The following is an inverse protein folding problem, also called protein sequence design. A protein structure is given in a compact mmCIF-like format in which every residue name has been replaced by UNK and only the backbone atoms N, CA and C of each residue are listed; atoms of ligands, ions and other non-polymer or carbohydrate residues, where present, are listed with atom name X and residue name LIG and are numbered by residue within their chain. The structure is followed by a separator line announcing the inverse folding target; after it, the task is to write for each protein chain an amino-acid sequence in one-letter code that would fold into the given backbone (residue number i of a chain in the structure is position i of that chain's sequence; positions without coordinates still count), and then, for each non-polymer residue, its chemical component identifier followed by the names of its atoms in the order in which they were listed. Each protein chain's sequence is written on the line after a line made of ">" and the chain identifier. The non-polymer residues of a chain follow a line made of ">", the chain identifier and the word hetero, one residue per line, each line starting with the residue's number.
data_IF_795720774203
#
_entry.id   IF_795720774203
#
_cell.length_a   1.000
_cell.length_b   1.000
_cell.length_c   1.000
_cell.angle_alpha   90.00
_cell.angle_beta   90.00
_cell.angle_gamma   90.00
#
_symmetry.space_group_name_H-M   'P 1'
#
loop_
_entity.id
_entity.type
_entity.pdbx_description
1 polymer ?
#
# COMPACT_ATOMS: atom_id res chain seq x y z
N UNK A 1 -17.39 1.69 8.37
CA UNK A 1 -16.14 1.39 7.73
C UNK A 1 -14.86 1.53 7.98
N UNK A 2 -14.62 2.42 9.32
CA UNK A 2 -13.33 2.89 9.95
C UNK A 2 -12.34 1.53 9.97
N UNK A 3 -12.77 0.48 10.30
CA UNK A 3 -11.80 -0.71 10.50
C UNK A 3 -11.07 -1.07 9.03
N UNK A 4 -11.74 -0.91 8.00
CA UNK A 4 -11.14 -1.41 6.27
C UNK A 4 -10.34 -0.20 6.15
N UNK A 5 -10.42 1.15 6.32
CA UNK A 5 -10.03 2.36 6.48
C UNK A 5 -8.78 2.21 6.83
N UNK A 6 -8.46 1.65 8.34
CA UNK A 6 -7.58 1.64 9.28
C UNK A 6 -6.65 0.39 8.54
N UNK A 7 -7.19 -0.93 7.96
CA UNK A 7 -6.20 -1.92 7.98
C UNK A 7 -5.81 -1.59 6.27
N UNK A 8 -6.46 -0.75 5.45
CA UNK A 8 -5.45 -0.55 4.13
C UNK A 8 -4.44 0.78 4.66
N UNK A 9 -4.36 1.31 5.59
CA UNK A 9 -3.86 2.45 6.15
C UNK A 9 -2.53 1.54 6.07
N UNK A 10 -2.73 0.70 7.32
CA UNK A 10 -1.57 -0.35 7.93
C UNK A 10 -1.08 -0.76 6.36
N UNK A 11 -2.05 -1.29 5.67
CA UNK A 11 -0.86 -1.77 4.92
C UNK A 11 -0.25 -1.39 3.71
N UNK A 12 -0.54 0.13 3.36
CA UNK A 12 0.04 0.93 2.90
C UNK A 12 1.29 1.71 3.83
N UNK A 13 1.20 2.08 5.04
CA UNK A 13 2.70 2.10 5.56
C UNK A 13 3.74 0.98 5.94
N UNK A 14 2.96 -0.13 6.08
CA UNK A 14 4.20 -1.15 6.05
C UNK A 14 4.82 -1.30 4.17
N UNK A 15 3.41 -1.12 3.29
CA UNK A 15 4.70 -1.18 1.75
C UNK A 15 5.25 -0.43 1.62
N UNK A 16 5.20 1.07 1.92
CA UNK A 16 5.59 2.10 1.67
C UNK A 16 7.23 2.08 2.95
N UNK A 17 7.16 1.32 4.08
CA UNK A 17 8.19 1.22 5.03
C UNK A 17 9.18 0.33 4.28
N UNK A 18 8.66 -0.66 3.92
CA UNK A 18 9.32 -1.93 2.82
C UNK A 18 9.98 -1.26 1.93
N UNK A 19 9.28 -0.88 1.35
CA UNK A 19 9.87 -0.24 -0.35
C UNK A 19 10.97 0.78 -0.03
N UNK A 20 10.75 1.79 0.68
CA UNK A 20 12.01 2.34 1.29
C UNK A 20 13.04 1.78 1.87
N UNK A 21 12.95 0.88 2.78
CA UNK A 21 14.22 0.35 3.50
C UNK A 21 14.98 -0.48 2.12
N UNK A 22 14.32 -0.89 1.51
CA UNK A 22 14.96 -1.93 0.13
C UNK A 22 15.56 -0.61 -0.36
N UNK A 23 15.28 0.34 -0.91
CA UNK A 23 15.97 1.11 -1.47
C UNK A 23 16.61 2.11 -1.44
N UNK A 24 16.89 2.18 0.47
CA UNK A 24 17.98 2.34 1.36
C UNK A 24 18.95 1.55 1.08
N UNK A 25 19.03 0.41 1.30
CA UNK A 25 19.75 -0.69 1.22
C UNK A 25 20.61 -0.63 0.14
N UNK A 26 19.76 -0.72 -1.18
CA UNK A 26 20.03 -0.67 -2.17
C UNK A 26 21.16 0.73 -2.37
N UNK A 27 21.60 1.50 -1.53
CA UNK A 27 22.30 2.25 -1.56
C UNK A 27 21.82 3.89 -2.40
N UNK A 28 19.99 3.86 -2.67
CA UNK A 28 19.63 5.04 -2.50
C UNK A 28 19.86 5.90 -1.31
N UNK A 29 20.16 7.48 -1.62
CA UNK A 29 19.85 8.64 -0.90
C UNK A 29 18.20 9.63 -0.54
N UNK A 30 17.96 9.40 -2.76
CA UNK A 30 16.88 9.96 -2.55
C UNK A 30 15.98 9.08 -2.74
N UNK A 31 14.57 8.40 -2.16
CA UNK A 31 13.32 7.41 -2.12
C UNK A 31 12.29 8.42 -2.97
N UNK A 32 12.17 7.95 -3.83
CA UNK A 32 10.82 8.29 -4.29
C UNK A 32 9.25 7.13 -4.12
N UNK A 33 8.29 6.86 -3.31
CA UNK A 33 7.39 5.83 -3.26
C UNK A 33 6.33 6.27 -3.89
N UNK A 34 5.55 4.96 -4.73
CA UNK A 34 4.45 5.52 -5.37
C UNK A 34 3.78 4.18 -5.16
N UNK A 35 2.33 4.12 -4.60
CA UNK A 35 1.18 3.63 -4.27
C UNK A 35 0.54 3.03 -5.06
N UNK A 36 0.37 1.94 -5.42
CA UNK A 36 -0.93 1.19 -6.25
C UNK A 36 -1.93 0.40 -5.63
N UNK A 37 -3.35 0.39 -5.93
CA UNK A 37 -3.78 -0.91 -4.81
C UNK A 37 -4.75 -1.24 -5.69
N UNK A 38 -5.04 -2.67 -5.48
CA UNK A 38 -6.12 -3.18 -5.80
C UNK A 38 -7.37 -3.82 -4.59
N UNK A 39 -8.12 -2.91 -4.75
CA UNK A 39 -9.85 -3.08 -3.53
C UNK A 39 -10.43 -3.76 -4.19
N UNK A 40 -10.64 -5.05 -3.32
CA UNK A 40 -11.65 -6.28 -3.79
C UNK A 40 -13.01 -6.26 -3.10
N UNK A 41 -14.12 -5.53 -3.32
CA UNK A 41 -15.46 -5.72 -2.53
C UNK A 41 -16.20 -6.79 -3.39
N UNK A 42 -17.24 -7.09 -2.50
CA UNK A 42 -17.98 -7.91 -3.12
C UNK A 42 -19.69 -7.63 -2.53
N UNK A 43 -20.11 -7.23 -3.05
CA UNK A 43 -22.12 -6.74 -2.78
C UNK A 43 -22.54 -7.54 -2.23
N UNK A 44 -22.76 -7.99 -1.26
CA UNK A 44 -24.00 -8.55 -0.95
C UNK A 44 -25.31 -7.78 -0.50
N UNK A 45 -25.80 -7.01 -0.70
CA UNK A 45 -27.30 -6.87 -1.28
C UNK A 45 -26.82 -5.15 -1.77
N UNK A 46 -28.26 -4.81 -2.18
CA UNK A 46 -28.06 -3.26 -3.06
C UNK A 46 -27.16 -1.87 -2.39
N UNK A 47 -26.92 -1.85 -0.87
CA UNK A 47 -26.85 -1.16 -0.17
C UNK A 47 -25.40 -1.55 0.72
N UNK A 48 -24.94 -2.73 0.52
CA UNK A 48 -23.69 -3.29 1.33
C UNK A 48 -23.11 -4.13 0.93
N UNK A 49 -21.69 -3.98 0.38
CA UNK A 49 -20.72 -4.71 0.64
C UNK A 49 -19.26 -5.34 1.41
N UNK A 50 -18.94 -6.40 1.25
CA UNK A 50 -18.37 -7.06 1.88
C UNK A 50 -17.19 -6.49 1.42
N UNK A 51 -15.84 -6.63 2.50
CA UNK A 51 -14.43 -6.78 2.28
C UNK A 51 -14.26 -7.56 2.19
N UNK A 52 -12.95 -8.52 1.32
CA UNK A 52 -12.61 -9.46 1.61
C UNK A 52 -11.22 -9.29 1.22
N UNK A 53 -10.29 -8.63 0.33
CA UNK A 53 -8.72 -8.56 0.09
C UNK A 53 -8.82 -7.25 -0.74
N UNK A 54 -7.44 -7.03 -0.22
CA UNK A 54 -6.77 -5.87 -0.97
C UNK A 54 -5.57 -6.30 -1.17
N UNK A 55 -4.92 -5.75 -2.25
CA UNK A 55 -3.29 -6.23 -2.33
C UNK A 55 -2.67 -4.21 -2.96
N UNK A 56 -1.81 -3.73 -1.67
CA UNK A 56 -1.15 -2.89 -1.78
C UNK A 56 0.31 -2.98 -2.41
N UNK A 57 0.65 -2.37 -3.64
CA UNK A 57 1.80 -2.29 -4.26
C UNK A 57 2.38 -1.25 -4.14
N UNK A 58 3.75 -1.33 -3.49
CA UNK A 58 4.84 0.19 -3.04
C UNK A 58 5.77 -0.07 -4.34
N UNK A 59 5.89 0.88 -5.11
CA UNK A 59 7.11 0.80 -5.60
C UNK A 59 8.22 1.78 -5.29
N UNK A 60 9.58 1.86 -5.12
CA UNK A 60 10.18 2.54 -4.48
C UNK A 60 11.02 3.03 -5.55
N UNK A 61 11.64 4.21 -6.35
CA UNK A 61 12.83 4.65 -7.03
C UNK A 61 13.47 5.40 -6.77
N UNK A 62 14.80 5.21 -6.29
CA UNK A 62 16.08 5.38 -5.84
C UNK A 62 17.06 5.90 -6.15
N UNK A 63 17.35 6.83 -6.01
CA UNK A 63 18.75 7.80 -6.79
C UNK A 63 19.96 7.97 -5.95
N UNK A 64 20.97 8.17 -6.34
CA UNK A 64 22.38 8.31 -5.63
C UNK A 64 22.03 9.70 -5.73
N UNK A 65 22.68 10.85 -4.64
CA UNK A 65 22.85 12.10 -4.34
C UNK A 65 24.20 12.21 -4.78
#
# INVERSE_FOLDING_TARGET
>A
MADMEAALQAARDAATALANDRALQAGATVVDVCLSEDVKLVPLSADRDMFIEALVYATADGRAG
#
